data_IF_818763978346
#
_entry.id   IF_818763978346
#
_cell.length_a   1.000
_cell.length_b   1.000
_cell.length_c   1.000
_cell.angle_alpha   90.00
_cell.angle_beta   90.00
_cell.angle_gamma   90.00
#
_symmetry.space_group_name_H-M   'P 1'
#
loop_
_entity.id
_entity.type
_entity.pdbx_description
1 polymer ?
#
# COMPACT_ATOMS: atom_id res chain seq x y z
N UNK A 1 0.88 21.51 2.33
CA UNK A 1 1.64 22.76 2.97
C UNK A 1 1.90 23.58 1.75
N UNK A 2 2.81 23.41 1.07
CA UNK A 2 3.68 24.42 -0.13
C UNK A 2 2.39 24.30 -1.16
N UNK A 3 2.25 23.61 -1.90
CA UNK A 3 0.99 23.78 -2.71
C UNK A 3 -0.08 23.94 -2.53
N UNK A 4 -0.24 23.93 -1.65
CA UNK A 4 -2.09 24.32 -0.69
C UNK A 4 -1.56 26.00 -0.46
N UNK A 5 -0.66 26.45 -0.05
CA UNK A 5 -0.08 27.92 -0.22
C UNK A 5 0.06 28.35 -1.56
N UNK A 6 0.55 27.89 -2.61
CA UNK A 6 0.89 28.43 -3.77
C UNK A 6 -0.32 27.87 -5.08
N UNK A 7 -1.51 27.27 -4.57
CA UNK A 7 -2.32 26.73 -5.31
C UNK A 7 -1.84 25.78 -6.51
N UNK A 8 -0.49 25.83 -6.69
CA UNK A 8 0.01 24.85 -8.12
C UNK A 8 1.34 25.28 -8.09
N UNK A 9 1.58 23.55 -8.63
CA UNK A 9 3.16 23.21 -8.84
C UNK A 9 3.58 24.08 -9.61
N UNK A 10 2.99 24.84 -10.75
CA UNK A 10 3.71 26.02 -11.65
C UNK A 10 4.23 27.25 -10.60
N UNK A 11 3.20 27.60 -10.13
CA UNK A 11 3.28 28.71 -9.41
C UNK A 11 4.37 28.62 -8.38
N UNK A 12 4.28 27.96 -7.42
CA UNK A 12 5.30 26.93 -6.57
C UNK A 12 6.65 27.26 -7.35
N UNK A 13 6.65 26.62 -8.43
CA UNK A 13 8.22 26.44 -9.09
C UNK A 13 8.58 27.72 -9.44
N UNK A 14 7.94 28.53 -9.73
CA UNK A 14 7.70 29.82 -10.18
C UNK A 14 8.50 30.85 -8.78
N UNK A 15 7.55 30.85 -7.65
CA UNK A 15 8.11 31.76 -6.59
C UNK A 15 9.39 31.18 -6.05
N UNK A 16 9.95 29.89 -5.93
CA UNK A 16 10.92 29.15 -5.72
C UNK A 16 12.28 29.54 -6.92
N UNK A 17 11.75 30.21 -8.00
CA UNK A 17 12.86 30.56 -8.58
C UNK A 17 13.46 31.95 -8.21
N UNK A 18 12.19 32.86 -8.41
CA UNK A 18 11.82 34.21 -7.80
C UNK A 18 13.11 34.26 -6.62
N UNK A 19 13.20 33.28 -5.50
CA UNK A 19 13.70 33.28 -4.65
C UNK A 19 12.67 33.64 -3.20
N UNK A 20 10.72 33.79 -4.02
CA UNK A 20 10.33 34.45 -2.60
C UNK A 20 9.70 32.95 -2.23
N UNK A 21 9.93 31.63 -2.25
CA UNK A 21 9.17 30.63 -1.14
C UNK A 21 10.27 30.65 0.11
N UNK A 22 9.23 31.09 1.20
CA UNK A 22 9.76 30.82 2.49
C UNK A 22 9.36 29.14 2.86
N UNK A 23 10.19 28.79 3.89
CA UNK A 23 10.10 27.02 4.20
C UNK A 23 10.90 26.37 3.58
N UNK A 24 12.03 26.52 2.42
CA UNK A 24 12.78 25.81 2.01
C UNK A 24 14.00 25.97 2.62
N UNK A 25 14.71 24.84 2.90
CA UNK A 25 16.07 25.43 2.90
C UNK A 25 17.04 25.45 1.88
N UNK A 26 18.01 26.29 2.12
CA UNK A 26 19.11 27.17 0.94
C UNK A 26 19.13 25.80 -0.29
N UNK A 27 19.13 24.19 -0.05
CA UNK A 27 19.84 23.24 -0.53
C UNK A 27 18.42 22.54 -1.29
N UNK A 28 17.15 22.80 -0.89
CA UNK A 28 16.14 22.82 -1.32
C UNK A 28 15.81 23.29 -2.95
N UNK A 29 16.07 24.85 -2.37
CA UNK A 29 15.93 25.52 -3.25
C UNK A 29 17.11 25.26 -4.19
N UNK A 30 18.18 25.22 -4.00
CA UNK A 30 19.19 25.59 -5.55
C UNK A 30 18.65 23.98 -5.91
N UNK A 31 18.18 22.90 -4.97
CA UNK A 31 17.75 21.45 -6.05
C UNK A 31 16.98 22.04 -7.23
N UNK A 32 15.72 22.70 -6.37
CA UNK A 32 14.46 23.40 -7.59
C UNK A 32 14.65 23.96 -8.52
N UNK A 33 15.88 24.98 -8.28
CA UNK A 33 16.50 25.68 -9.28
C UNK A 33 16.73 25.08 -10.56
N UNK A 34 17.78 24.21 -10.14
CA UNK A 34 18.92 23.11 -11.25
C UNK A 34 18.14 22.19 -11.50
N UNK A 35 16.98 21.88 -10.87
CA UNK A 35 16.47 21.12 -12.02
C UNK A 35 16.10 21.21 -13.28
N UNK A 36 16.46 20.63 -14.31
CA UNK A 36 17.03 21.12 -15.93
C UNK A 36 15.04 20.79 -16.41
N UNK A 37 14.70 21.28 -17.25
CA UNK A 37 13.36 20.55 -17.77
C UNK A 37 13.49 19.95 -18.85
N UNK A 38 14.60 19.91 -19.13
CA UNK A 38 15.06 18.46 -20.11
C UNK A 38 15.27 17.19 -19.48
N UNK A 39 15.49 17.27 -17.84
CA UNK A 39 15.57 15.87 -17.14
C UNK A 39 14.47 15.52 -16.68
N UNK A 40 13.61 16.47 -17.13
CA UNK A 40 12.01 16.16 -16.27
C UNK A 40 11.44 15.25 -17.81
N UNK A 41 11.58 16.05 -18.91
CA UNK A 41 11.11 15.52 -20.22
C UNK A 41 11.87 14.22 -20.49
N UNK A 42 12.88 13.97 -20.06
CA UNK A 42 13.64 12.75 -20.53
C UNK A 42 12.94 11.66 -19.70
N UNK A 43 12.84 11.85 -18.30
CA UNK A 43 11.69 11.04 -17.35
C UNK A 43 10.67 10.59 -18.16
N UNK A 44 9.90 11.76 -18.38
CA UNK A 44 8.35 11.50 -18.79
C UNK A 44 8.76 10.59 -20.25
N UNK A 45 9.65 10.78 -21.20
CA UNK A 45 9.50 10.20 -22.39
C UNK A 45 10.08 8.47 -22.09
N UNK A 46 11.05 7.97 -21.06
CA UNK A 46 11.20 7.00 -20.45
C UNK A 46 9.68 6.54 -19.78
N UNK A 47 9.32 6.88 -18.90
CA UNK A 47 8.27 6.49 -18.51
C UNK A 47 6.98 5.99 -19.27
N UNK A 48 6.71 6.76 -20.57
CA UNK A 48 5.96 6.49 -21.73
C UNK A 48 6.57 5.44 -22.74
N UNK A 49 7.85 5.05 -22.91
CA UNK A 49 8.68 4.36 -23.63
C UNK A 49 8.35 2.67 -22.72
N UNK A 50 8.52 2.77 -21.70
CA UNK A 50 8.01 1.37 -20.29
C UNK A 50 6.77 1.70 -19.55
N UNK A 51 5.89 1.75 -20.47
CA UNK A 51 4.18 1.96 -20.20
C UNK A 51 3.75 2.28 -18.64
N UNK A 52 4.89 3.10 -18.02
CA UNK A 52 4.79 3.93 -16.75
C UNK A 52 3.84 5.11 -16.94
N UNK A 53 3.05 5.33 -16.37
CA UNK A 53 1.93 6.50 -16.02
C UNK A 53 2.28 7.10 -15.24
N UNK A 54 2.58 8.53 -14.86
CA UNK A 54 3.13 9.47 -13.75
C UNK A 54 0.86 10.39 -13.84
N UNK A 55 0.93 9.62 -12.50
CA UNK A 55 -0.25 10.47 -11.56
C UNK A 55 0.28 11.53 -10.63
N UNK A 56 -0.58 12.52 -10.90
CA UNK A 56 -0.06 13.24 -10.05
C UNK A 56 -0.99 13.73 -9.02
N UNK A 57 -0.57 14.14 -7.78
CA UNK A 57 -1.92 14.61 -6.73
C UNK A 57 -2.87 15.48 -6.90
N UNK A 58 -3.14 16.16 -8.34
CA UNK A 58 -4.36 16.49 -8.56
C UNK A 58 -5.07 16.18 -9.95
N UNK A 59 -4.52 14.76 -9.84
CA UNK A 59 -5.11 14.04 -11.06
C UNK A 59 -6.47 13.26 -10.58
N UNK A 60 -7.54 12.78 -10.99
CA UNK A 60 -9.33 12.62 -11.06
C UNK A 60 -8.58 10.63 -10.57
N UNK A 61 -7.80 10.27 -11.02
CA UNK A 61 -7.11 9.02 -10.48
C UNK A 61 -6.37 8.83 -10.01
N UNK A 62 -5.83 9.19 -8.82
CA UNK A 62 -5.16 9.45 -7.29
C UNK A 62 -6.47 9.36 -6.52
N UNK A 63 -5.85 8.25 -5.98
CA UNK A 63 -6.36 7.37 -5.09
C UNK A 63 -6.52 8.14 -3.98
N UNK A 64 -7.72 8.12 -3.45
CA UNK A 64 -9.01 9.33 -2.36
C UNK A 64 -8.22 9.10 -1.22
N UNK A 65 -7.99 7.58 -0.72
CA UNK A 65 -7.58 7.24 0.74
C UNK A 65 -6.15 7.79 0.61
N UNK A 66 -5.46 7.57 -0.20
CA UNK A 66 -4.09 8.21 0.00
C UNK A 66 -3.15 9.66 -0.51
N UNK A 67 -4.56 10.37 -1.11
CA UNK A 67 -4.41 11.48 -0.99
C UNK A 67 -4.67 12.06 0.64
N UNK A 68 -5.59 11.31 1.55
CA UNK A 68 -5.87 12.45 2.71
C UNK A 68 -5.23 11.76 4.11
N UNK A 69 -3.84 10.43 3.47
CA UNK A 69 -2.96 10.69 4.55
C UNK A 69 -1.82 11.90 4.78
N UNK A 70 -1.08 11.48 6.20
CA UNK A 70 -0.09 12.74 6.73
C UNK A 70 1.01 12.56 5.95
N UNK A 71 1.87 13.95 4.55
CA UNK A 71 2.55 13.72 3.44
C UNK A 71 2.33 12.99 2.51
N UNK A 72 1.21 12.75 1.40
CA UNK A 72 0.34 11.92 0.64
C UNK A 72 2.15 12.32 -0.77
N UNK A 73 2.44 11.04 -1.39
CA UNK A 73 2.84 11.09 -2.54
C UNK A 73 2.42 12.27 -3.62
N UNK A 74 3.33 13.49 -3.55
CA UNK A 74 3.46 14.07 -4.73
C UNK A 74 3.05 13.62 -6.13
N UNK A 75 3.63 12.67 -6.52
CA UNK A 75 3.82 12.07 -7.66
C UNK A 75 3.92 10.34 -7.82
N UNK A 76 2.82 9.40 -8.59
CA UNK A 76 2.79 8.41 -8.57
C UNK A 76 3.64 7.80 -9.71
N UNK A 77 4.39 6.92 -9.68
CA UNK A 77 4.76 6.08 -10.96
C UNK A 77 3.90 5.00 -11.07
N UNK A 78 3.02 4.34 -12.25
CA UNK A 78 2.29 3.43 -12.11
C UNK A 78 2.14 2.50 -12.92
N UNK A 79 2.55 1.68 -13.02
CA UNK A 79 1.84 0.40 -14.18
C UNK A 79 1.01 -0.22 -13.91
N UNK A 80 -0.50 -0.29 -14.51
CA UNK A 80 -1.35 -0.88 -14.32
C UNK A 80 -2.48 0.33 -14.55
N UNK A 81 -3.40 -0.70 -13.57
CA UNK A 81 -4.88 0.34 -13.39
C UNK A 81 -4.90 0.84 -12.04
N UNK A 82 -5.09 2.08 -11.43
CA UNK A 82 -5.48 2.40 -10.51
C UNK A 82 -7.29 1.89 -10.10
N UNK A 83 -8.02 2.06 -10.74
CA UNK A 83 -9.65 2.22 -11.27
C UNK A 83 -10.03 0.80 -9.97
N UNK A 84 -9.35 -0.26 -9.95
CA UNK A 84 -9.71 -0.70 -8.91
C UNK A 84 -10.34 -0.74 -7.39
N UNK A 85 -9.56 0.96 -7.31
CA UNK A 85 -9.72 1.37 -5.73
C UNK A 85 -10.70 2.30 -5.53
N UNK A 86 -11.76 2.49 -6.60
CA UNK A 86 -12.84 3.53 -6.17
C UNK A 86 -13.93 2.76 -5.73
N UNK A 87 -14.31 1.75 -5.91
CA UNK A 87 -15.81 1.28 -5.60
C UNK A 87 -15.45 0.31 -5.23
N UNK A 88 -14.34 -0.28 -4.43
CA UNK A 88 -13.91 -1.57 -3.38
C UNK A 88 -13.24 -1.62 -2.55
N UNK A 89 -14.05 -2.02 -1.21
CA UNK A 89 -13.13 -2.27 -0.04
C UNK A 89 -11.56 -2.73 -0.63
N UNK A 90 -10.79 -1.86 -0.13
CA UNK A 90 -9.24 -2.09 0.05
C UNK A 90 -8.77 -2.48 1.10
N UNK A 91 -7.62 -3.47 1.15
CA UNK A 91 -7.11 -4.30 2.48
C UNK A 91 -5.64 -4.07 2.52
N UNK A 92 -5.12 -3.44 3.37
CA UNK A 92 -3.20 -3.46 2.93
C UNK A 92 -3.04 -4.80 4.03
N UNK A 93 -2.36 -5.75 3.17
CA UNK A 93 -2.10 -6.80 4.23
C UNK A 93 -0.11 -7.06 4.22
N UNK A 94 0.07 -7.30 5.65
CA UNK A 94 1.55 -7.21 5.50
C UNK A 94 2.01 -8.30 6.67
N UNK A 95 3.00 -8.46 6.82
CA UNK A 95 3.75 -9.19 7.53
C UNK A 95 5.70 -9.59 7.66
N UNK A 96 6.10 -10.58 7.32
CA UNK A 96 7.15 -11.36 7.83
C UNK A 96 7.75 -11.65 6.41
N UNK A 97 9.05 -10.98 6.22
CA UNK A 97 9.67 -12.10 4.93
C UNK A 97 9.40 -13.33 4.85
N UNK A 98 10.20 -13.60 6.08
CA UNK A 98 9.85 -15.11 6.30
C UNK A 98 8.83 -15.61 7.19
N UNK A 99 7.74 -15.76 7.05
CA UNK A 99 6.33 -16.25 7.39
C UNK A 99 6.58 -17.63 8.15
N UNK A 100 6.07 -17.90 9.73
CA UNK A 100 5.57 -19.20 10.08
C UNK A 100 4.82 -20.31 9.22
N UNK A 101 4.91 -21.20 8.60
CA UNK A 101 3.95 -22.44 7.90
C UNK A 101 2.26 -21.66 8.53
N UNK A 102 2.23 -21.63 10.09
CA UNK A 102 0.95 -21.38 10.06
C UNK A 102 0.70 -19.32 9.16
N UNK A 103 1.42 -18.29 9.59
CA UNK A 103 1.37 -17.82 9.12
C UNK A 103 0.70 -17.32 7.40
N UNK A 104 1.70 -18.46 6.72
CA UNK A 104 1.59 -18.91 5.67
C UNK A 104 -0.15 -19.50 5.10
N UNK A 105 -0.33 -19.93 5.89
CA UNK A 105 -1.69 -20.93 5.89
C UNK A 105 -3.08 -19.89 6.15
N UNK A 106 -2.72 -19.14 7.01
CA UNK A 106 -3.84 -17.88 7.74
C UNK A 106 -3.79 -16.95 6.64
N UNK A 107 -2.59 -16.57 6.01
CA UNK A 107 -2.70 -15.66 5.37
C UNK A 107 -3.38 -15.74 3.81
N UNK A 108 -3.22 -17.40 3.52
CA UNK A 108 -3.72 -17.33 2.25
C UNK A 108 -5.03 -17.71 2.01
N UNK A 109 -5.68 -18.19 3.27
CA UNK A 109 -7.11 -18.85 3.98
C UNK A 109 -8.18 -17.19 3.88
N UNK A 110 -7.42 -16.24 4.58
CA UNK A 110 -7.90 -15.11 4.53
C UNK A 110 -8.34 -14.04 3.30
N UNK A 111 -6.73 -14.00 3.06
CA UNK A 111 -6.86 -13.53 1.36
C UNK A 111 -7.45 -14.03 0.50
N UNK A 112 -7.64 -15.43 0.06
CA UNK A 112 -8.82 -15.76 -0.87
C UNK A 112 -9.82 -15.92 -0.59
N UNK A 113 -10.24 -15.96 0.40
CA UNK A 113 -11.84 -15.44 0.70
C UNK A 113 -12.19 -14.39 0.57
N UNK A 114 -11.45 -12.87 1.31
CA UNK A 114 -11.56 -11.78 0.90
C UNK A 114 -11.41 -11.30 -0.82
N UNK A 115 -10.65 -11.76 -1.28
CA UNK A 115 -10.64 -11.58 -2.99
C UNK A 115 -11.75 -11.85 -3.52
N UNK A 116 -12.35 -13.21 -3.26
CA UNK A 116 -13.81 -13.79 -3.60
C UNK A 116 -14.68 -13.02 -3.06
N UNK A 117 -14.73 -12.16 -2.49
CA UNK A 117 -15.62 -10.88 -1.99
C UNK A 117 -15.19 -10.11 -2.53
N UNK A 118 -14.55 -9.65 -3.50
CA UNK A 118 -13.57 -8.17 -4.32
C UNK A 118 -13.56 -7.77 -3.70
N UNK A 119 -12.72 -7.97 -2.75
CA UNK A 119 -11.62 -6.75 -1.70
C UNK A 119 -9.92 -7.05 -2.21
N UNK A 120 -9.67 -5.64 -2.82
CA UNK A 120 -8.51 -5.32 -3.14
C UNK A 120 -7.55 -5.32 -2.50
N UNK A 121 -6.71 -6.12 -2.30
CA UNK A 121 -5.49 -6.33 -1.20
C UNK A 121 -4.15 -5.20 -1.79
N UNK A 122 -3.87 -4.80 -0.67
CA UNK A 122 -2.60 -3.88 -0.79
C UNK A 122 -1.63 -4.74 -0.21
N UNK A 123 -0.44 -4.37 -0.72
CA UNK A 123 1.11 -5.28 -0.14
C UNK A 123 2.16 -4.56 -1.05
N UNK A 124 2.89 -4.51 -0.13
CA UNK A 124 4.73 -4.08 -0.60
C UNK A 124 5.59 -4.85 -1.56
N UNK A 125 5.07 -5.87 -2.07
CA UNK A 125 5.37 -7.27 -2.73
C UNK A 125 6.59 -7.46 -2.72
N UNK A 126 7.32 -7.40 -1.47
CA UNK A 126 7.58 -8.69 -0.75
C UNK A 126 8.17 -9.81 -0.59
N UNK A 127 9.31 -10.31 -0.32
CA UNK A 127 8.70 -11.91 0.05
C UNK A 127 8.44 -12.21 1.02
N UNK A 128 7.35 -13.54 1.12
CA UNK A 128 6.49 -13.77 2.56
C UNK A 128 5.62 -13.35 2.13
N UNK A 129 4.63 -12.70 3.29
CA UNK A 129 2.96 -12.54 2.86
C UNK A 129 3.02 -11.29 2.46
N UNK A 130 3.91 -10.70 1.63
CA UNK A 130 3.21 -9.63 0.84
C UNK A 130 3.21 -10.59 -0.57
N UNK A 131 4.21 -11.58 -0.91
CA UNK A 131 3.89 -12.61 -2.41
C UNK A 131 2.93 -13.67 -1.79
N UNK A 132 2.86 -13.76 -0.51
CA UNK A 132 1.13 -14.51 -0.87
C UNK A 132 0.10 -13.44 -0.81
N UNK A 133 -0.43 -12.62 -0.10
CA UNK A 133 -1.27 -11.94 -0.91
C UNK A 133 -1.54 -11.11 -1.78
N UNK A 134 -0.59 -11.12 -2.65
CA UNK A 134 -0.76 -10.71 -4.20
C UNK A 134 -0.97 -12.17 -5.18
N UNK A 135 -0.65 -13.30 -4.82
CA UNK A 135 -0.70 -14.48 -5.21
C UNK A 135 -1.93 -14.87 -5.04
N UNK A 136 -2.62 -14.76 -4.21
CA UNK A 136 -3.99 -14.59 -3.49
C UNK A 136 -4.74 -13.91 -4.96
N UNK A 137 -4.97 -13.05 -4.60
CA UNK A 137 -5.23 -12.37 -6.04
C UNK A 137 -4.79 -12.57 -7.29
N UNK A 138 -4.01 -12.85 -7.40
CA UNK A 138 -3.56 -12.59 -9.36
C UNK A 138 -4.29 -14.64 -9.39
N UNK A 139 -4.07 -15.92 -8.68
CA UNK A 139 -4.80 -16.69 -8.79
C UNK A 139 -6.40 -16.78 -8.83
N UNK A 140 -6.73 -15.92 -8.27
CA UNK A 140 -8.15 -15.80 -8.28
C UNK A 140 -8.29 -14.82 -9.72
N UNK A 141 -7.45 -13.78 -10.57
CA UNK A 141 -8.03 -13.29 -11.25
C UNK A 141 -8.80 -11.79 -11.18
N UNK A 142 -8.25 -11.67 -9.85
CA UNK A 142 -8.52 -10.09 -9.62
C UNK A 142 -7.78 -9.39 -9.36
N UNK A 143 -7.74 -7.92 -9.17
CA UNK A 143 -6.97 -6.69 -8.90
C UNK A 143 -6.32 -6.78 -7.83
N UNK A 144 -5.04 -6.57 -7.71
CA UNK A 144 -4.41 -5.93 -6.50
C UNK A 144 -3.14 -4.90 -6.50
N UNK A 145 -3.14 -4.16 -5.88
CA UNK A 145 -1.74 -2.93 -5.83
C UNK A 145 -1.10 -3.39 -4.89
N UNK A 146 0.12 -3.61 -5.74
CA UNK A 146 1.82 -4.00 -5.60
C UNK A 146 2.56 -2.52 -5.14
N UNK A 147 2.72 -1.72 -3.88
CA UNK A 147 3.91 -0.92 -3.75
C UNK A 147 4.97 -0.42 -3.13
N UNK A 148 6.25 -0.64 -4.29
CA UNK A 148 7.46 -0.52 -4.22
C UNK A 148 7.87 0.27 -3.58
N UNK A 149 9.46 -0.06 -2.62
CA UNK A 149 10.61 1.02 -2.24
C UNK A 149 11.39 1.36 -3.00
N UNK A 150 11.24 0.98 -4.13
CA UNK A 150 12.56 1.78 -5.58
C UNK A 150 11.70 2.04 -6.62
N UNK A 151 12.51 2.44 -7.81
CA UNK A 151 12.21 2.86 -8.90
C UNK A 151 11.46 1.92 -9.47
N UNK A 152 9.95 2.24 -10.63
CA UNK A 152 9.53 0.71 -11.50
C UNK A 152 10.71 0.28 -12.49
N UNK A 153 11.94 1.16 -12.46
CA UNK A 153 12.68 -0.03 -13.74
C UNK A 153 13.85 -0.79 -12.84
N UNK A 154 13.65 -0.69 -11.42
CA UNK A 154 14.44 -1.44 -10.56
C UNK A 154 14.17 -2.77 -10.28
N UNK A 155 14.88 -3.86 -10.84
CA UNK A 155 14.21 -5.52 -10.14
C UNK A 155 14.45 -5.85 -8.61
N UNK A 156 13.52 -5.07 -8.17
CA UNK A 156 13.42 -5.77 -6.83
C UNK A 156 12.19 -6.11 -5.97
N UNK A 157 11.89 -6.73 -5.30
CA UNK A 157 12.82 -7.91 -5.45
C UNK A 157 12.84 -9.05 -6.54
N UNK A 158 13.73 -9.84 -7.07
CA UNK A 158 13.43 -10.24 -8.32
C UNK A 158 12.60 -11.64 -8.29
N UNK A 159 12.49 -12.09 -6.98
CA UNK A 159 11.81 -13.42 -6.74
C UNK A 159 10.53 -13.34 -7.08
N UNK A 160 9.80 -11.78 -7.54
CA UNK A 160 8.56 -11.30 -7.18
C UNK A 160 8.18 -10.80 -8.73
N UNK A 161 9.25 -10.57 -10.03
CA UNK A 161 9.28 -10.15 -11.44
C UNK A 161 7.98 -10.29 -11.76
N UNK A 162 7.95 -12.03 -11.88
CA UNK A 162 6.77 -12.38 -12.91
C UNK A 162 5.25 -11.84 -11.78
N UNK A 163 5.31 -11.98 -10.63
CA UNK A 163 4.08 -11.51 -9.95
C UNK A 163 3.52 -10.27 -9.83
N UNK A 164 4.64 -9.29 -10.16
CA UNK A 164 4.08 -7.93 -10.95
C UNK A 164 3.70 -7.61 -12.24
N UNK A 165 3.98 -8.62 -13.07
CA UNK A 165 3.23 -8.84 -14.35
C UNK A 165 2.43 -8.65 -14.49
N UNK A 166 1.78 -9.99 -13.63
CA UNK A 166 0.73 -10.72 -13.20
C UNK A 166 -0.17 -9.82 -12.89
N UNK A 167 0.01 -9.18 -11.80
CA UNK A 167 -0.63 -8.18 -11.11
C UNK A 167 -1.28 -7.00 -12.06
N UNK A 168 -0.51 -6.83 -12.82
CA UNK A 168 -0.88 -5.79 -14.32
C UNK A 168 -1.57 -6.58 -14.87
N UNK A 169 -1.52 -7.45 -15.43
CA UNK A 169 -2.35 -8.47 -16.28
C UNK A 169 -3.51 -8.67 -15.90
N UNK A 170 -4.21 -8.95 -14.51
CA UNK A 170 -5.09 -8.95 -13.46
C UNK A 170 -5.86 -7.55 -12.96
N UNK A 171 -5.45 -6.71 -14.17
CA UNK A 171 -6.51 -5.10 -13.78
C UNK A 171 -5.98 -4.54 -12.78
N UNK A 172 -4.78 -4.89 -11.89
CA UNK A 172 -4.06 -4.21 -10.68
C UNK A 172 -3.24 -3.11 -11.05
N UNK A 173 -2.37 -2.98 -10.22
CA UNK A 173 -1.08 -2.28 -10.18
C UNK A 173 0.20 -2.56 -9.61
N UNK A 174 1.20 -1.75 -9.94
CA UNK A 174 2.48 -1.68 -9.33
C UNK A 174 2.58 -0.16 -9.25
N UNK A 175 3.32 0.52 -8.09
CA UNK A 175 3.16 1.59 -8.04
C UNK A 175 4.02 1.80 -6.66
N UNK A 176 4.76 3.04 -7.23
CA UNK A 176 6.16 4.02 -6.76
C UNK A 176 6.09 5.62 -6.81
N UNK A 177 6.36 6.20 -5.33
CA UNK A 177 6.39 7.57 -5.72
C UNK A 177 7.95 7.64 -5.59
N UNK A 178 8.89 6.92 -6.26
CA UNK A 178 10.66 7.05 -6.14
C UNK A 178 10.56 6.82 -7.69
N UNK A 179 11.53 8.05 -8.49
CA UNK A 179 11.49 7.96 -9.39
C UNK A 179 12.27 6.74 -10.36
N UNK A 180 11.85 6.37 -11.96
CA UNK A 180 11.95 4.88 -12.36
C UNK A 180 13.35 4.38 -11.91
N UNK A 181 14.79 4.88 -11.91
CA UNK A 181 15.61 4.19 -11.93
C UNK A 181 15.95 4.23 -10.23
N UNK A 182 15.47 4.68 -8.86
CA UNK A 182 15.75 4.84 -7.52
C UNK A 182 15.88 3.57 -7.42
N UNK A 183 17.25 3.40 -6.97
CA UNK A 183 17.77 2.12 -6.34
C UNK A 183 17.15 1.91 -5.17
N UNK A 184 17.12 0.44 -4.30
CA UNK A 184 16.80 0.03 -3.07
C UNK A 184 17.50 1.05 -2.09
N UNK A 185 16.50 1.37 -1.10
CA UNK A 185 17.26 1.87 0.24
C UNK A 185 16.68 1.49 1.21
N UNK A 186 17.06 1.46 2.34
CA UNK A 186 16.11 0.96 4.02
C UNK A 186 15.67 2.04 4.17
N UNK A 187 15.85 3.33 3.88
CA UNK A 187 14.86 4.30 4.38
C UNK A 187 13.63 4.47 3.68
N UNK A 188 13.52 4.11 2.31
CA UNK A 188 12.42 3.77 1.13
C UNK A 188 11.40 2.73 1.54
N UNK A 189 12.02 1.66 2.28
CA UNK A 189 10.82 0.80 2.25
C UNK A 189 9.96 1.67 3.90
N UNK A 190 10.56 2.50 4.97
CA UNK A 190 9.88 2.37 6.10
C UNK A 190 9.11 3.87 5.45
N UNK A 191 9.07 4.43 4.35
CA UNK A 191 8.65 5.77 3.81
C UNK A 191 7.54 5.06 2.95
N UNK A 192 7.59 4.56 2.47
CA UNK A 192 6.57 3.66 1.91
C UNK A 192 5.67 3.08 2.31
N UNK A 193 5.87 2.66 3.73
CA UNK A 193 4.45 1.66 4.27
C UNK A 193 3.69 2.68 4.56
N UNK A 194 3.76 3.85 4.34
CA UNK A 194 2.76 4.82 5.24
C UNK A 194 1.30 4.99 3.43
N UNK A 195 2.18 4.36 2.51
CA UNK A 195 1.30 4.45 1.32
C UNK A 195 0.47 2.97 1.33
N UNK A 196 1.43 1.74 1.88
CA UNK A 196 0.60 0.61 2.13
C UNK A 196 -0.72 0.89 2.82
N UNK A 197 -0.47 1.51 4.23
CA UNK A 197 -1.90 1.72 4.98
C UNK A 197 -2.59 2.50 4.82
N UNK A 198 -2.33 3.63 3.53
CA UNK A 198 -2.76 4.54 3.12
C UNK A 198 -3.95 4.50 1.74
N UNK A 199 -2.91 3.14 1.26
CA UNK A 199 -4.31 2.52 0.37
C UNK A 199 -5.40 1.65 0.79
N UNK A 200 -5.40 1.34 2.11
CA UNK A 200 -6.22 0.49 2.21
C UNK A 200 -7.38 1.37 3.39
N UNK A 201 -8.72 0.81 3.04
CA UNK A 201 -9.59 1.00 5.10
C UNK A 201 -8.85 0.53 6.01
N UNK A 202 -8.31 -0.58 5.62
CA UNK A 202 -8.20 -0.87 7.23
C UNK A 202 -6.67 -2.19 6.91
N UNK A 203 -5.97 -2.07 7.61
CA UNK A 203 -4.63 -3.06 7.77
C UNK A 203 -4.64 -4.05 8.52
N UNK A 204 -4.48 -5.59 7.98
CA UNK A 204 -4.24 -6.98 8.48
C UNK A 204 -2.75 -7.02 8.51
N UNK A 205 -2.50 -7.00 9.73
CA UNK A 205 -0.84 -8.17 10.20
C UNK A 205 -1.34 -9.71 10.06
N UNK A 206 -0.52 -10.58 9.38
CA UNK A 206 -0.72 -11.92 9.57
C UNK A 206 0.25 -12.50 10.98
N UNK A 207 1.33 -12.04 10.37
CA UNK A 207 2.81 -12.16 11.98
C UNK A 207 3.92 -10.79 11.65
N UNK A 208 3.87 -10.93 13.23
CA UNK A 208 5.25 -9.92 13.37
C UNK A 208 6.06 -10.00 14.68
N UNK A 209 6.97 -10.57 14.63
CA UNK A 209 7.57 -10.53 15.66
C UNK A 209 7.81 -8.95 16.45
N UNK A 210 8.14 -8.83 17.34
CA UNK A 210 8.34 -7.47 18.61
C UNK A 210 9.12 -6.19 17.69
N UNK A 211 9.97 -6.79 16.42
CA UNK A 211 11.28 -6.10 16.02
C UNK A 211 10.71 -5.52 14.35
N UNK A 212 9.95 -6.68 14.16
CA UNK A 212 9.46 -6.40 12.77
C UNK A 212 9.13 -5.29 11.97
N UNK A 213 10.04 -4.74 10.77
CA UNK A 213 9.39 -3.59 9.89
C UNK A 213 7.75 -3.56 9.23
N UNK A 214 6.71 -4.75 9.21
CA UNK A 214 5.38 -4.54 9.14
C UNK A 214 4.81 -4.11 10.09
N UNK A 215 5.54 -3.66 11.37
CA UNK A 215 4.73 -3.03 12.59
C UNK A 215 5.04 -1.22 12.30
N UNK A 216 6.02 -0.85 11.95
CA UNK A 216 5.58 0.33 11.09
C UNK A 216 4.19 0.65 10.47
N UNK A 217 4.22 -0.47 9.43
CA UNK A 217 2.99 -0.43 8.55
C UNK A 217 1.53 -0.06 9.55
N UNK A 218 1.48 -1.04 10.61
CA UNK A 218 0.70 -0.44 11.57
C UNK A 218 0.17 0.51 12.25
N UNK A 219 1.60 1.36 12.41
CA UNK A 219 1.38 2.46 13.11
C UNK A 219 0.72 3.88 12.12
N UNK A 220 1.25 3.63 10.84
CA UNK A 220 1.03 4.02 10.00
C UNK A 220 -0.46 4.13 10.14
N UNK A 221 -1.09 3.03 9.72
CA UNK A 221 -2.85 2.92 9.58
C UNK A 221 -3.39 3.25 11.15
N UNK A 222 -2.80 2.96 12.36
CA UNK A 222 -3.15 3.92 13.91
C UNK A 222 -3.52 5.45 13.17
N UNK A 223 -2.22 6.42 13.09
CA UNK A 223 -1.96 7.50 12.67
C UNK A 223 -2.92 7.91 11.50
N UNK A 224 -3.28 7.21 10.53
CA UNK A 224 -4.08 7.76 9.75
C UNK A 224 -5.64 7.33 10.16
N UNK A 225 -5.92 6.87 11.26
CA UNK A 225 -7.13 6.41 11.57
C UNK A 225 -7.77 5.35 10.67
N UNK A 226 -6.97 4.56 10.59
CA UNK A 226 -7.22 3.05 9.70
C UNK A 226 -7.54 2.08 10.77
N UNK A 227 -8.62 1.17 10.69
CA UNK A 227 -9.15 0.14 10.93
C UNK A 227 -7.51 -0.92 11.50
N UNK A 228 -7.46 -1.78 12.61
CA UNK A 228 -6.07 -2.20 12.38
C UNK A 228 -6.43 -3.66 12.88
N UNK A 229 -6.38 -4.60 12.05
CA UNK A 229 -6.47 -6.20 11.75
C UNK A 229 -5.50 -7.06 11.97
N UNK A 230 -5.53 -7.73 13.09
CA UNK A 230 -4.19 -8.87 13.80
C UNK A 230 -4.69 -9.82 13.82
N UNK A 231 -4.22 -10.78 12.63
CA UNK A 231 -4.11 -12.71 13.24
C UNK A 231 -3.79 -12.88 14.28
N UNK A 232 -4.32 -13.36 15.33
CA UNK A 232 -3.68 -13.78 16.67
C UNK A 232 -2.63 -14.73 17.02
N UNK A 233 -1.62 -14.74 17.61
CA UNK A 233 -0.12 -15.41 17.83
C UNK A 233 -0.47 -17.36 17.48
N UNK A 234 -0.11 -18.02 16.56
CA UNK A 234 -0.12 -19.58 16.57
C UNK A 234 0.62 -20.14 17.62
N UNK A 235 1.41 -19.13 18.32
CA UNK A 235 2.30 -19.89 19.21
C UNK A 235 2.75 -18.77 19.99
N UNK A 236 2.17 -18.71 21.31
CA UNK A 236 2.38 -17.60 22.26
C UNK A 236 3.69 -17.69 22.63
N UNK A 237 4.51 -18.77 22.73
CA UNK A 237 5.81 -19.02 23.31
C UNK A 237 6.74 -18.46 22.21
N UNK A 238 6.78 -17.96 20.93
CA UNK A 238 7.10 -17.96 19.98
C UNK A 238 7.26 -15.98 19.84
N UNK A 239 8.71 -15.70 19.83
CA UNK A 239 8.71 -14.00 19.54
C UNK A 239 8.60 -13.42 18.05
N UNK A 240 8.79 -14.85 17.22
CA UNK A 240 8.12 -14.10 16.17
C UNK A 240 7.28 -14.27 15.69
N UNK A 241 5.62 -14.47 16.80
CA UNK A 241 4.70 -13.69 16.61
C UNK A 241 4.21 -13.28 17.59
N UNK A 242 4.92 -12.52 18.50
CA UNK A 242 4.00 -11.73 19.91
C UNK A 242 4.81 -10.06 19.29
N UNK A 243 4.67 -9.95 18.17
CA UNK A 243 4.90 -8.57 17.37
C UNK A 243 3.11 -7.72 17.93
N UNK A 244 2.24 -8.84 17.20
CA UNK A 244 0.84 -8.23 17.56
C UNK A 244 -0.06 -8.04 18.91
N UNK A 245 0.55 -8.28 19.48
CA UNK A 245 -0.11 -8.73 20.94
C UNK A 245 -0.36 -7.40 21.19
N UNK A 246 0.76 -6.27 21.30
CA UNK A 246 0.29 -5.33 21.92
C UNK A 246 -0.65 -4.55 21.38
N UNK A 247 -0.87 -4.43 19.97
CA UNK A 247 -2.07 -4.00 19.01
C UNK A 247 -3.52 -4.54 19.68
N UNK A 248 -3.47 -6.03 19.87
CA UNK A 248 -4.49 -6.77 20.33
C UNK A 248 -5.19 -6.10 21.38
N UNK A 249 -3.89 -5.88 22.43
CA UNK A 249 -4.34 -5.58 23.81
C UNK A 249 -4.95 -4.06 23.37
N UNK A 250 -4.40 -3.61 22.66
CA UNK A 250 -4.67 -2.01 22.64
C UNK A 250 -5.87 -1.65 21.87
N UNK A 251 -6.60 -2.49 21.33
CA UNK A 251 -7.86 -2.74 20.85
C UNK A 251 -7.73 -2.81 19.05
N UNK A 252 -6.73 -3.43 18.51
CA UNK A 252 -6.83 -3.88 17.15
C UNK A 252 -7.61 -4.54 17.05
N UNK A 253 -8.60 -5.57 15.87
CA UNK A 253 -9.71 -6.40 15.87
C UNK A 253 -8.69 -8.05 15.43
N UNK A 254 -9.31 -9.11 16.57
CA UNK A 254 -8.77 -9.87 16.50
C UNK A 254 -9.83 -11.18 14.90
N UNK A 255 -8.55 -11.46 14.43
CA UNK A 255 -9.04 -11.99 12.96
C UNK A 255 -8.54 -13.49 13.25
N UNK A 256 -9.89 -14.16 13.56
CA UNK A 256 -9.97 -15.45 12.98
C UNK A 256 -10.65 -16.03 11.55
N UNK A 257 -11.16 -15.56 10.97
CA UNK A 257 -11.87 -15.77 10.03
C UNK A 257 -12.22 -14.46 8.97
N UNK A 258 -12.56 -14.10 7.50
CA UNK A 258 -12.05 -13.39 6.88
C UNK A 258 -13.75 -12.55 7.37
N UNK A 259 -14.68 -12.82 7.72
CA UNK A 259 -16.10 -12.18 7.78
C UNK A 259 -15.66 -11.33 9.54
N UNK A 260 -14.25 -11.38 10.58
CA UNK A 260 -14.31 -10.43 11.01
C UNK A 260 -13.52 -9.50 10.53
N UNK A 261 -13.42 -9.34 9.48
CA UNK A 261 -12.65 -8.17 8.41
C UNK A 261 -13.80 -7.60 7.70
N UNK A 262 -14.69 -8.51 7.27
CA UNK A 262 -15.77 -8.22 6.53
C UNK A 262 -17.29 -7.14 7.47
N UNK A 263 -17.59 -7.94 8.16
CA UNK A 263 -18.62 -7.27 9.03
C UNK A 263 -18.50 -5.74 9.42
N UNK A 264 -17.20 -5.44 9.73
CA UNK A 264 -16.39 -3.45 9.63
C UNK A 264 -16.92 -2.82 8.52
N UNK A 265 -16.98 -3.76 7.33
CA UNK A 265 -17.05 -2.77 6.10
C UNK A 265 -18.29 -3.60 5.22
N UNK A 266 -19.47 -4.06 6.49
CA UNK A 266 -20.92 -4.80 5.55
C UNK A 266 -21.25 -3.84 4.58
N UNK A 267 -21.70 -2.55 4.81
CA UNK A 267 -21.89 -1.40 3.67
C UNK A 267 -21.46 -1.84 2.49
N UNK A 268 -20.28 -2.29 2.33
CA UNK A 268 -19.92 -2.33 0.92
C UNK A 268 -20.17 -3.78 0.61
N UNK A 269 -20.58 -4.44 1.35
CA UNK A 269 -20.20 -5.93 0.73
C UNK A 269 -21.74 -6.44 0.50
N UNK A 270 -22.60 -5.81 1.07
CA UNK A 270 -24.16 -5.80 1.20
C UNK A 270 -24.80 -6.80 -0.78
N UNK A 271 -24.49 -6.77 -1.90
CA UNK A 271 -24.94 -7.18 -2.51
C UNK A 271 -24.56 -8.58 -3.17
N UNK A 272 -22.93 -9.02 -2.24
CA UNK A 272 -22.08 -10.26 -2.17
C UNK A 272 -22.59 -11.43 -1.29
N UNK A 273 -23.06 -10.51 -0.10
CA UNK A 273 -23.21 -11.74 1.55
C UNK A 273 -24.67 -11.39 1.91
N UNK A 274 -25.53 -12.88 1.84
CA UNK A 274 -26.17 -12.92 2.81
C UNK A 274 -26.08 -12.42 4.45
N UNK A 275 -27.21 -10.85 4.51
CA UNK A 275 -26.48 -11.09 5.92
C UNK A 275 -27.10 -11.83 7.08
N UNK A 276 -27.84 -12.53 6.76
CA UNK A 276 -28.78 -13.40 7.75
C UNK A 276 -27.84 -14.95 7.61
N UNK A 277 -26.86 -15.59 6.60
CA UNK A 277 -26.10 -16.08 6.64
C UNK A 277 -25.10 -15.92 7.17
N UNK A 278 -24.25 -14.37 7.08
CA UNK A 278 -23.04 -14.69 8.63
C UNK A 278 -23.66 -14.35 9.96
N UNK A 279 -25.01 -13.75 10.01
CA UNK A 279 -25.56 -13.65 11.52
C UNK A 279 -25.33 -15.08 12.17
N UNK A 280 -26.10 -16.19 11.50
CA UNK A 280 -26.24 -17.58 11.59
C UNK A 280 -24.78 -18.30 11.91
N UNK A 281 -23.43 -17.68 11.38
CA UNK A 281 -22.18 -18.21 11.46
C UNK A 281 -21.80 -17.49 13.10
N UNK A 282 -22.26 -16.66 13.21
CA UNK A 282 -21.55 -16.24 14.59
C UNK A 282 -22.43 -16.25 15.38
N UNK A 283 -23.44 -17.53 15.44
CA UNK A 283 -23.71 -17.46 16.86
C UNK A 283 -24.13 -19.09 17.17
N UNK A 284 -22.83 -19.59 16.28
CA UNK A 284 -23.19 -20.80 16.12
C UNK A 284 -21.12 -21.45 16.95
#
# INVERSE_FOLDING_TARGET
ALLEHFGSADTLARAIRDGECEGLSDSEKQRAVNTRTREVLQIMEECTAQNIRIVTLDDTEYPSLLKNIYSPPIVLFVRGSLTCLSDAVSLAVVGPRRPSDYAVRAGERLCTELVKLGTVLVSGLAVGIDTVAHTCAVRAGVPTIGVLACGQLVNYPAENEELKKRIVECGGAVISELLPHTSVDSGYFRQRNRMISGLGMGTLIVEASTRSGCLLTANHAIDQGRDLFCVPPGDITRESCMGVVPYLRDGAIPVFDHLDIVKEYMCYFFSRIDADELNDRYHR
#
